data_IF_969678416620
#
_entry.id   IF_969678416620
#
_cell.length_a   1.000
_cell.length_b   1.000
_cell.length_c   1.000
_cell.angle_alpha   90.00
_cell.angle_beta   90.00
_cell.angle_gamma   90.00
#
_symmetry.space_group_name_H-M   'P 1'
#
loop_
_entity.id
_entity.type
_entity.pdbx_description
1 polymer ?
#
# COMPACT_ATOMS: atom_id res chain seq x y z
N UNK A 1 6.31 -22.63 -22.03
CA UNK A 1 6.95 -21.73 -21.28
C UNK A 1 5.19 -20.29 -20.74
N UNK A 2 5.40 -20.66 -19.86
CA UNK A 2 4.01 -20.04 -18.66
C UNK A 2 5.01 -18.63 -18.14
N UNK A 3 4.62 -17.51 -18.86
CA UNK A 3 5.62 -16.35 -18.36
C UNK A 3 5.79 -16.23 -16.93
N UNK A 4 6.58 -15.96 -16.32
CA UNK A 4 7.17 -15.59 -14.99
C UNK A 4 6.25 -14.39 -14.20
N UNK A 5 5.57 -13.79 -15.07
CA UNK A 5 4.72 -12.22 -14.32
C UNK A 5 2.85 -13.39 -14.10
N UNK A 6 2.28 -13.10 -12.61
CA UNK A 6 0.73 -12.86 -12.66
C UNK A 6 0.78 -12.01 -11.74
N UNK A 7 -0.31 -12.10 -11.00
CA UNK A 7 -0.91 -11.10 -10.21
C UNK A 7 -2.36 -11.84 -9.37
N UNK A 8 -2.09 -12.28 -8.09
CA UNK A 8 -2.47 -12.37 -6.67
C UNK A 8 -3.51 -11.65 -6.03
N UNK A 9 -4.75 -11.58 -6.15
CA UNK A 9 -5.68 -10.49 -5.32
C UNK A 9 -6.00 -11.75 -3.69
N UNK A 10 -5.64 -10.83 -2.82
CA UNK A 10 -5.56 -11.34 -1.48
C UNK A 10 -6.90 -10.43 -0.80
N UNK A 11 -7.69 -10.93 -0.23
CA UNK A 11 -8.91 -10.44 1.10
C UNK A 11 -8.79 -10.91 2.21
N UNK A 12 -7.92 -10.16 3.39
CA UNK A 12 -7.20 -10.96 4.66
C UNK A 12 -8.41 -10.72 5.55
N UNK A 13 -9.32 -11.53 6.23
CA UNK A 13 -10.42 -11.31 7.05
C UNK A 13 -9.56 -11.33 8.71
N UNK A 14 -8.69 -12.23 8.78
CA UNK A 14 -8.51 -12.27 9.93
C UNK A 14 -6.76 -11.46 10.21
N UNK A 15 -6.18 -11.53 11.63
CA UNK A 15 -4.91 -10.42 11.85
C UNK A 15 -3.92 -11.79 11.76
N UNK A 16 -3.95 -12.65 11.47
CA UNK A 16 -3.04 -13.90 11.26
C UNK A 16 -2.88 -13.76 9.62
N UNK A 17 -4.16 -13.71 8.70
CA UNK A 17 -4.13 -13.34 7.50
C UNK A 17 -2.59 -12.29 7.01
N UNK A 18 -2.88 -11.10 7.83
CA UNK A 18 -1.65 -10.08 7.81
C UNK A 18 -0.13 -10.28 8.23
N UNK A 19 0.01 -11.33 8.78
CA UNK A 19 1.33 -12.64 8.79
C UNK A 19 1.73 -13.59 7.44
N UNK A 20 0.54 -14.20 7.19
CA UNK A 20 0.38 -14.37 5.41
C UNK A 20 1.13 -14.08 4.67
N UNK A 21 0.48 -12.83 4.29
CA UNK A 21 0.56 -11.85 3.23
C UNK A 21 2.04 -10.63 3.78
N UNK A 22 2.50 -10.79 4.97
CA UNK A 22 3.88 -10.39 4.86
C UNK A 22 4.75 -11.29 4.70
N UNK A 23 4.66 -13.02 4.47
CA UNK A 23 5.91 -13.83 4.13
C UNK A 23 5.79 -13.74 2.37
N UNK A 24 4.07 -13.41 1.53
CA UNK A 24 4.48 -13.17 0.35
C UNK A 24 4.51 -12.55 -0.15
N UNK A 25 4.32 -11.11 0.23
CA UNK A 25 4.95 -10.29 -0.90
C UNK A 25 6.71 -9.36 -0.39
N UNK A 26 7.13 -9.12 -1.63
CA UNK A 26 8.40 -8.92 -1.74
C UNK A 26 8.83 -7.66 -2.19
N UNK A 27 9.84 -7.13 -1.56
CA UNK A 27 10.61 -5.68 -2.14
C UNK A 27 10.47 -6.45 -3.93
N UNK A 28 10.67 -5.26 -4.83
CA UNK A 28 10.34 -5.72 -5.92
C UNK A 28 8.66 -5.80 -6.42
N UNK A 29 8.02 -6.41 -5.92
CA UNK A 29 5.84 -6.78 -6.24
C UNK A 29 5.88 -5.48 -6.56
N UNK A 30 4.61 -5.24 -7.32
CA UNK A 30 3.77 -4.44 -7.80
C UNK A 30 2.68 -4.89 -6.60
N UNK A 31 1.94 -3.64 -6.22
CA UNK A 31 1.13 -3.68 -5.35
C UNK A 31 -0.11 -2.59 -5.04
N UNK A 32 -0.71 -3.57 -5.07
CA UNK A 32 -2.53 -2.38 -5.56
C UNK A 32 -3.47 -2.41 -4.16
N UNK A 33 -3.66 -1.50 -3.74
CA UNK A 33 -4.36 -1.29 -2.41
C UNK A 33 -5.21 -0.03 -2.56
N UNK A 34 -6.17 -0.29 -1.61
CA UNK A 34 -7.17 1.26 -0.80
C UNK A 34 -6.63 1.71 0.10
N UNK A 35 -6.01 3.15 -0.22
CA UNK A 35 -5.12 3.92 0.76
C UNK A 35 -5.83 5.20 1.34
N UNK A 36 -5.16 6.03 2.53
CA UNK A 36 -5.92 7.23 2.31
C UNK A 36 -4.36 8.44 2.62
N UNK A 37 -5.02 9.24 1.93
CA UNK A 37 -3.92 10.31 1.65
C UNK A 37 -4.34 11.79 2.22
N UNK A 38 -3.33 12.47 2.50
CA UNK A 38 -3.54 14.08 2.82
C UNK A 38 -3.27 14.61 1.62
N UNK A 39 -3.86 15.19 0.90
CA UNK A 39 -4.03 16.62 -0.09
C UNK A 39 -3.89 17.39 -0.06
N UNK A 40 -2.88 18.24 -0.43
CA UNK A 40 -2.90 19.66 0.51
C UNK A 40 -2.71 20.26 -0.92
N UNK A 41 -3.82 21.06 -0.67
CA UNK A 41 -4.02 22.29 -2.04
C UNK A 41 -3.75 23.69 -1.84
N UNK A 42 -2.49 24.26 -2.50
CA UNK A 42 -2.15 25.44 -2.51
C UNK A 42 -3.05 26.43 -3.25
N UNK A 43 -3.81 27.65 -3.38
CA UNK A 43 -4.25 28.63 -4.14
C UNK A 43 -3.06 29.80 -4.35
N UNK A 44 -3.22 30.14 -5.80
CA UNK A 44 -2.94 31.46 -5.66
C UNK A 44 -2.50 32.29 -4.90
N UNK A 45 -3.25 32.94 -4.41
CA UNK A 45 -3.81 33.47 -3.19
C UNK A 45 -2.72 33.28 -2.22
N UNK A 46 -2.05 32.50 -2.21
CA UNK A 46 -1.38 31.95 -0.95
C UNK A 46 -1.96 30.21 0.14
N UNK A 47 -3.18 30.54 0.29
CA UNK A 47 -3.83 29.86 0.98
C UNK A 47 -3.82 28.09 0.74
N UNK A 48 -3.59 27.59 1.80
CA UNK A 48 -3.53 26.36 1.30
C UNK A 48 -4.91 25.31 2.65
N UNK A 49 -5.30 24.77 1.56
CA UNK A 49 -6.66 24.07 2.19
C UNK A 49 -6.15 22.39 1.94
N UNK A 50 -6.33 21.46 3.34
CA UNK A 50 -6.00 20.39 3.51
C UNK A 50 -7.43 19.14 3.37
N UNK A 51 -7.58 18.13 2.20
CA UNK A 51 -8.39 17.04 2.42
C UNK A 51 -7.59 16.05 2.79
N UNK A 52 -8.64 15.10 3.28
CA UNK A 52 -8.16 13.75 3.14
C UNK A 52 -9.10 12.75 2.15
N UNK A 53 -8.29 12.30 1.55
CA UNK A 53 -9.05 11.52 0.11
C UNK A 53 -8.38 10.07 -0.09
N UNK A 54 -9.58 9.15 0.24
CA UNK A 54 -9.37 7.80 -0.24
C UNK A 54 -9.33 7.67 -1.84
N UNK A 55 -8.03 6.65 -1.97
CA UNK A 55 -7.57 6.23 -3.42
C UNK A 55 -6.68 4.69 -3.65
N UNK A 56 -6.90 4.21 -4.50
CA UNK A 56 -6.70 3.30 -4.69
C UNK A 56 -5.11 3.80 -5.63
N UNK A 57 -3.92 2.92 -5.19
CA UNK A 57 -2.57 3.46 -5.59
C UNK A 57 -2.01 1.97 -5.85
N UNK A 58 -1.50 1.89 -6.47
CA UNK A 58 -0.49 0.92 -7.11
C UNK A 58 0.94 1.16 -6.59
N UNK A 59 1.54 0.75 -5.95
CA UNK A 59 3.52 1.15 -6.06
C UNK A 59 4.16 0.00 -6.12
N UNK A 60 5.52 0.52 -6.34
CA UNK A 60 6.59 -0.90 -6.24
C UNK A 60 6.87 -1.01 -4.86
N UNK A 61 7.11 -2.05 -4.38
CA UNK A 61 7.46 -2.43 -2.84
C UNK A 61 8.96 -2.18 -2.85
N UNK A 62 9.29 -1.42 -1.67
CA UNK A 62 10.68 -0.90 -1.31
C UNK A 62 11.23 -1.33 -0.30
N UNK A 63 10.02 -1.47 1.23
CA UNK A 63 10.29 -1.97 2.38
C UNK A 63 8.69 -2.61 2.43
N UNK A 64 9.21 -3.82 3.59
CA UNK A 64 7.61 -4.72 3.75
C UNK A 64 8.45 -4.60 4.99
N UNK A 65 7.63 -4.16 6.04
CA UNK A 65 7.65 -4.55 8.03
C UNK A 65 6.38 -4.88 8.90
N UNK A 66 6.32 -5.80 9.18
CA UNK A 66 4.82 -6.37 9.64
C UNK A 66 5.07 -6.06 11.89
N UNK A 67 4.56 -5.33 12.05
CA UNK A 67 4.48 -4.87 13.34
C UNK A 67 3.35 -5.86 14.07
N UNK A 68 4.09 -6.93 14.95
CA UNK A 68 3.41 -8.54 15.82
C UNK A 68 2.64 -7.19 16.89
N UNK A 69 2.95 -5.89 17.41
CA UNK A 69 1.90 -5.50 18.58
C UNK A 69 0.53 -4.87 17.65
N UNK A 70 0.49 -4.40 16.70
CA UNK A 70 -0.94 -3.39 15.79
C UNK A 70 -1.07 -5.14 15.19
N UNK A 71 -0.58 -6.37 14.80
CA UNK A 71 -1.03 -7.37 14.02
C UNK A 71 -0.95 -6.50 12.67
N UNK A 72 -0.06 -5.56 12.08
CA UNK A 72 -0.62 -4.80 10.91
C UNK A 72 0.85 -5.02 10.18
N UNK A 73 0.33 -5.14 8.82
CA UNK A 73 1.60 -4.97 7.86
C UNK A 73 1.38 -3.68 7.40
N UNK A 74 2.80 -3.46 7.57
CA UNK A 74 3.37 -1.89 6.99
C UNK A 74 4.56 -2.29 5.60
N UNK A 75 3.64 -1.60 4.56
CA UNK A 75 4.82 -1.72 3.11
C UNK A 75 4.90 0.25 2.85
N UNK A 76 6.23 0.26 2.43
CA UNK A 76 6.50 1.32 1.76
C UNK A 76 6.97 1.18 0.52
N UNK A 77 6.35 2.02 -0.56
CA UNK A 77 6.93 2.15 -1.96
C UNK A 77 6.53 3.17 -2.81
N UNK A 78 6.67 3.32 -4.05
CA UNK A 78 6.52 5.01 -4.69
C UNK A 78 5.79 3.95 -5.82
N UNK A 79 4.66 5.34 -6.04
CA UNK A 79 3.51 5.21 -6.83
C UNK A 79 4.32 5.06 -8.35
N UNK A 80 3.34 4.01 -9.14
CA UNK A 80 3.73 3.80 -10.31
C UNK A 80 2.27 4.01 -10.95
#
# INVERSE_FOLDING_TARGET
>A
DRGLSGELRLEPEEQEDMWHAYNLIAVGDSLRASTVRKVVQTTDTGTSTTTRKRMTLTIDVKTVSYDSAACALRIKGCTI
#
